data_IF_565248547466
#
_entry.id   IF_565248547466
#
_cell.length_a   1.000
_cell.length_b   1.000
_cell.length_c   1.000
_cell.angle_alpha   90.00
_cell.angle_beta   90.00
_cell.angle_gamma   90.00
#
_symmetry.space_group_name_H-M   'P 1'
#
loop_
_entity.id
_entity.type
_entity.pdbx_description
1 polymer ?
#
# COMPACT_ATOMS: atom_id res chain seq x y z
N UNK A 1 11.33 10.97 23.53
CA UNK A 1 11.23 9.73 23.86
C UNK A 1 10.10 9.08 23.19
N UNK A 2 10.39 7.68 23.87
CA UNK A 2 8.78 6.54 22.73
C UNK A 2 8.61 5.60 24.06
N UNK A 3 7.42 5.50 23.72
CA UNK A 3 6.63 4.31 24.83
C UNK A 3 5.55 3.90 24.06
N UNK A 4 5.49 2.83 24.59
CA UNK A 4 4.56 1.69 23.63
C UNK A 4 4.00 0.73 24.37
N UNK A 5 2.87 0.39 24.69
CA UNK A 5 1.94 -0.46 25.07
C UNK A 5 1.23 -1.61 24.70
N UNK A 6 1.72 -3.01 24.77
CA UNK A 6 0.91 -3.71 24.08
C UNK A 6 0.04 -5.14 24.89
N UNK A 7 -1.55 -5.14 24.55
CA UNK A 7 -1.88 -6.12 24.86
C UNK A 7 -2.26 -7.42 24.06
N UNK A 8 -2.20 -8.54 24.41
CA UNK A 8 -2.29 -9.94 23.66
C UNK A 8 -3.28 -10.73 24.46
N UNK A 9 -4.54 -10.57 23.71
CA UNK A 9 -5.37 -11.83 24.22
C UNK A 9 -5.64 -13.05 23.51
N UNK A 10 -6.27 -14.46 23.23
CA UNK A 10 -5.93 -15.80 22.93
C UNK A 10 -6.20 -15.08 20.80
N UNK A 11 -7.10 -14.25 20.46
CA UNK A 11 -7.77 -13.92 19.65
C UNK A 11 -7.36 -12.55 18.97
N UNK A 12 -6.68 -11.99 19.85
CA UNK A 12 -6.22 -10.46 19.44
C UNK A 12 -5.38 -9.97 19.65
N UNK A 13 -4.58 -9.25 19.06
CA UNK A 13 -3.22 -8.20 20.09
C UNK A 13 -3.49 -6.44 19.27
N UNK A 14 -3.41 -5.69 20.85
CA UNK A 14 -3.45 -4.20 20.49
C UNK A 14 -2.35 -4.10 20.59
N UNK A 15 -1.58 -2.90 20.14
CA UNK A 15 -0.63 -2.11 20.37
C UNK A 15 -1.15 -0.77 20.36
N UNK A 16 -0.05 0.13 21.02
CA UNK A 16 -0.10 1.76 20.88
C UNK A 16 0.83 2.01 21.31
N UNK A 17 1.72 3.14 20.35
CA UNK A 17 2.58 3.93 20.70
C UNK A 17 2.84 5.10 20.26
N UNK A 18 3.08 6.15 21.36
CA UNK A 18 3.44 7.27 21.24
C UNK A 18 4.77 7.50 21.12
N UNK A 19 5.46 8.36 20.19
CA UNK A 19 6.64 8.80 20.11
C UNK A 19 6.84 10.45 19.88
N UNK A 20 7.81 11.03 20.69
CA UNK A 20 7.81 12.34 20.28
C UNK A 20 9.41 12.72 20.53
N UNK A 21 9.97 13.48 19.43
CA UNK A 21 11.11 14.21 19.44
C UNK A 21 10.94 15.59 19.23
N UNK A 22 11.72 15.40 20.29
CA UNK A 22 12.18 17.28 20.42
C UNK A 22 12.26 18.12 19.82
N UNK A 23 11.88 19.32 19.39
CA UNK A 23 12.60 20.26 18.98
C UNK A 23 14.03 20.54 18.70
N UNK A 24 14.32 20.61 19.92
CA UNK A 24 16.31 20.65 20.03
C UNK A 24 17.12 19.80 20.04
N UNK A 25 16.11 18.27 19.96
CA UNK A 25 17.12 17.09 19.34
C UNK A 25 17.85 16.99 18.59
N UNK A 26 19.01 17.02 18.66
CA UNK A 26 20.35 17.05 18.10
C UNK A 26 21.41 14.93 17.90
N UNK A 27 21.53 14.51 17.34
CA UNK A 27 22.01 13.25 17.38
C UNK A 27 23.80 13.86 16.70
N UNK A 28 24.14 13.36 17.41
CA UNK A 28 25.88 13.02 17.28
C UNK A 28 26.34 12.31 15.47
N UNK A 29 26.67 12.77 14.47
CA UNK A 29 26.36 12.05 13.32
C UNK A 29 25.94 12.01 12.18
N UNK A 30 24.23 12.78 12.90
CA UNK A 30 23.33 12.65 11.41
C UNK A 30 23.29 13.92 11.09
N UNK A 31 23.43 14.64 9.90
CA UNK A 31 23.18 16.20 9.31
C UNK A 31 21.63 16.41 8.96
N UNK A 32 20.73 15.41 8.81
CA UNK A 32 19.25 15.42 8.40
C UNK A 32 18.72 14.55 9.48
N UNK A 33 18.10 14.56 10.70
CA UNK A 33 17.04 13.73 11.20
C UNK A 33 15.91 14.54 11.43
N UNK A 34 14.61 14.21 11.59
CA UNK A 34 13.93 14.64 12.26
C UNK A 34 13.58 14.51 13.50
N UNK A 35 13.64 16.19 14.04
CA UNK A 35 13.03 16.66 15.17
C UNK A 35 12.25 17.19 14.99
N UNK A 36 11.40 17.34 16.34
CA UNK A 36 9.71 18.19 16.66
C UNK A 36 9.10 17.47 15.48
N UNK A 37 8.70 16.21 16.74
CA UNK A 37 7.75 15.28 15.87
C UNK A 37 6.84 14.83 17.00
N UNK A 38 5.61 14.22 16.55
CA UNK A 38 4.75 13.63 17.88
C UNK A 38 4.12 12.85 16.96
N UNK A 39 4.48 11.48 17.24
CA UNK A 39 3.51 10.43 15.93
C UNK A 39 3.12 9.76 17.38
N UNK A 40 1.71 9.06 17.07
CA UNK A 40 0.73 8.46 17.86
C UNK A 40 0.24 7.12 16.52
N UNK A 41 0.61 6.07 17.23
CA UNK A 41 0.09 4.96 16.32
C UNK A 41 -0.93 4.19 17.07
N UNK A 42 -1.54 3.59 16.98
CA UNK A 42 -2.43 2.12 16.78
C UNK A 42 -2.83 1.13 15.98
N UNK A 43 -2.26 -0.34 16.55
CA UNK A 43 -2.47 -1.06 15.89
C UNK A 43 -3.02 -2.52 16.18
N UNK A 44 -3.93 -3.10 15.63
CA UNK A 44 -4.74 -4.49 15.78
C UNK A 44 -4.35 -5.60 14.69
N UNK A 45 -4.20 -7.00 15.40
CA UNK A 45 -4.02 -7.90 14.93
C UNK A 45 -5.92 -8.95 15.20
N UNK A 46 -6.54 -9.34 14.52
CA UNK A 46 -7.28 -10.50 15.35
C UNK A 46 -7.93 -11.09 14.18
N UNK A 47 -7.77 -12.66 14.94
CA UNK A 47 -7.89 -13.98 14.59
C UNK A 47 -9.38 -14.46 14.63
N UNK A 48 -9.93 -14.45 13.75
CA UNK A 48 -11.55 -14.70 13.96
C UNK A 48 -11.51 -16.43 13.10
N UNK A 49 -12.94 -16.70 13.52
CA UNK A 49 -13.51 -18.13 12.44
C UNK A 49 -13.09 -18.96 13.08
N UNK A 50 -12.49 -19.67 13.76
CA UNK A 50 -12.04 -20.65 14.11
C UNK A 50 -10.34 -20.45 13.58
N UNK A 51 -9.54 -19.50 13.52
CA UNK A 51 -8.28 -19.34 12.64
C UNK A 51 -8.35 -19.14 11.21
N UNK A 52 -9.70 -19.01 10.39
CA UNK A 52 -10.12 -19.40 9.03
C UNK A 52 -9.90 -17.05 8.53
N UNK A 53 -10.02 -16.29 9.67
CA UNK A 53 -10.23 -14.84 9.33
C UNK A 53 -8.91 -14.62 9.86
N UNK A 54 -8.05 -13.34 9.45
CA UNK A 54 -6.76 -12.83 9.79
C UNK A 54 -7.58 -11.53 9.22
N UNK A 55 -7.32 -10.90 10.16
CA UNK A 55 -7.54 -8.96 10.23
C UNK A 55 -6.65 -8.18 11.07
N UNK A 56 -6.10 -7.43 10.18
CA UNK A 56 -4.37 -6.39 10.97
C UNK A 56 -5.07 -4.69 10.28
N UNK A 57 -4.89 -4.03 11.78
CA UNK A 57 -5.44 -2.73 11.17
C UNK A 57 -4.31 -1.68 12.07
N UNK A 58 -3.84 -0.41 11.04
CA UNK A 58 -3.02 0.16 11.86
C UNK A 58 -3.21 1.50 11.64
N UNK A 59 -3.55 2.50 12.47
CA UNK A 59 -3.86 4.03 12.53
C UNK A 59 -3.09 4.84 13.11
N UNK A 60 -2.13 5.66 12.12
CA UNK A 60 -1.47 6.65 12.39
C UNK A 60 -1.51 8.00 12.56
N UNK A 61 -1.32 9.08 13.43
CA UNK A 61 -1.11 10.25 13.57
C UNK A 61 -0.12 11.18 13.48
N UNK A 62 0.91 11.41 12.71
CA UNK A 62 1.87 12.23 12.94
C UNK A 62 2.09 13.64 12.67
N UNK A 63 2.44 14.69 13.54
CA UNK A 63 2.40 16.06 13.77
C UNK A 63 3.76 16.51 13.92
N UNK A 64 4.40 17.61 13.78
CA UNK A 64 5.66 18.01 13.04
C UNK A 64 5.37 20.06 13.72
N UNK A 65 6.18 20.92 13.99
CA UNK A 65 6.14 22.15 14.03
C UNK A 65 5.25 22.25 15.61
N UNK A 66 5.63 21.19 16.64
CA UNK A 66 5.20 21.50 18.16
C UNK A 66 5.19 22.79 18.86
N UNK A 67 5.91 23.16 18.28
CA UNK A 67 6.37 24.41 19.34
C UNK A 67 5.94 25.94 17.99
N UNK A 68 5.44 25.79 16.63
CA UNK A 68 4.96 27.12 16.02
C UNK A 68 6.74 27.64 15.52
N UNK A 69 7.63 27.01 15.71
CA UNK A 69 8.47 27.87 15.19
C UNK A 69 9.00 27.53 13.87
N UNK A 70 8.51 26.74 13.27
CA UNK A 70 9.11 26.20 11.83
C UNK A 70 8.22 27.26 11.09
N UNK A 71 8.48 27.74 9.61
CA UNK A 71 7.90 28.30 8.56
C UNK A 71 6.67 27.43 8.35
N UNK A 72 6.94 25.83 8.19
CA UNK A 72 5.84 25.09 7.41
C UNK A 72 5.70 23.94 8.68
N UNK A 73 4.42 23.47 8.57
CA UNK A 73 3.89 22.71 9.55
C UNK A 73 3.20 21.59 8.55
N UNK A 74 3.61 20.51 9.35
CA UNK A 74 3.11 19.05 8.29
C UNK A 74 2.31 17.96 9.48
N UNK A 75 0.82 17.45 8.99
CA UNK A 75 0.21 16.94 9.61
C UNK A 75 -0.14 15.87 8.61
N UNK A 76 0.39 14.12 8.99
CA UNK A 76 0.19 12.92 8.15
C UNK A 76 -1.08 12.17 8.93
N UNK A 77 -1.98 11.44 8.41
CA UNK A 77 -2.70 10.32 9.20
C UNK A 77 -2.15 9.26 7.81
N UNK A 78 -1.73 7.94 8.49
CA UNK A 78 -2.05 6.84 7.82
C UNK A 78 -2.83 5.90 8.73
N UNK A 79 -4.15 5.10 7.85
CA UNK A 79 -4.38 3.72 7.82
C UNK A 79 -4.48 3.10 6.76
N UNK A 80 -4.27 1.57 7.60
CA UNK A 80 -4.04 0.26 6.79
C UNK A 80 -4.91 -0.67 7.47
N UNK A 81 -5.70 -1.05 6.68
CA UNK A 81 -6.55 -2.35 7.13
C UNK A 81 -5.77 -3.80 6.19
N UNK A 82 -5.57 -5.05 6.52
CA UNK A 82 -5.16 -6.27 5.88
C UNK A 82 -6.26 -6.91 6.21
N UNK A 83 -6.96 -7.50 5.17
CA UNK A 83 -7.86 -9.02 5.68
C UNK A 83 -7.16 -10.28 4.66
N UNK A 84 -7.42 -11.38 5.39
CA UNK A 84 -6.68 -12.36 5.06
C UNK A 84 -7.91 -13.53 5.41
N UNK A 85 -8.68 -14.20 4.18
CA UNK A 85 -9.71 -15.39 4.74
C UNK A 85 -9.54 -16.74 3.57
N UNK A 86 -9.44 -17.66 4.98
CA UNK A 86 -9.28 -19.13 4.14
C UNK A 86 -10.32 -19.96 3.67
N UNK A 87 -10.83 -19.90 2.30
CA UNK A 87 -11.78 -20.47 1.98
C UNK A 87 -11.45 -22.32 1.95
N UNK A 88 -12.13 -22.69 2.70
CA UNK A 88 -12.32 -24.51 2.60
C UNK A 88 -10.52 -24.86 2.70
N UNK A 89 -9.93 -25.73 1.98
CA UNK A 89 -9.22 -26.44 2.41
C UNK A 89 -7.71 -25.50 1.84
N UNK A 90 -8.05 -25.24 0.99
CA UNK A 90 -6.67 -24.14 0.40
C UNK A 90 -7.25 -23.28 -0.52
N UNK A 91 -7.85 -23.06 -0.41
CA UNK A 91 -8.55 -21.25 -0.83
C UNK A 91 -8.09 -20.18 -0.17
N UNK A 92 -8.04 -19.16 -1.04
CA UNK A 92 -7.40 -17.80 -0.03
C UNK A 92 -8.50 -16.91 -0.43
N UNK A 93 -8.83 -15.96 -0.07
CA UNK A 93 -8.68 -14.33 -0.06
C UNK A 93 -8.71 -13.38 0.44
N UNK A 94 -7.94 -12.44 0.25
CA UNK A 94 -7.19 -11.19 0.84
C UNK A 94 -7.78 -10.28 0.04
N UNK A 95 -7.48 -9.16 1.08
CA UNK A 95 -7.57 -7.88 0.69
C UNK A 95 -6.87 -6.95 1.55
N UNK A 96 -6.23 -5.86 0.72
CA UNK A 96 -5.91 -4.66 2.05
C UNK A 96 -5.86 -3.40 1.54
N UNK A 97 -6.28 -3.05 2.08
CA UNK A 97 -6.23 -0.61 2.30
C UNK A 97 -5.31 -0.27 2.60
N UNK A 98 -4.82 0.55 1.70
CA UNK A 98 -4.07 1.84 2.71
C UNK A 98 -4.63 3.20 2.31
N UNK A 99 -4.56 3.98 3.04
CA UNK A 99 -4.62 5.71 3.21
C UNK A 99 -3.54 6.12 3.50
N UNK A 100 -3.27 7.28 2.72
CA UNK A 100 -1.79 8.62 3.43
C UNK A 100 -2.72 9.47 3.39
N UNK A 101 -2.65 10.23 4.47
CA UNK A 101 -3.08 12.17 3.92
C UNK A 101 -1.83 13.05 4.65
N UNK A 102 -1.54 13.71 4.38
CA UNK A 102 -0.78 14.57 4.35
C UNK A 102 -0.87 16.10 3.81
N UNK A 103 -1.06 16.64 4.74
CA UNK A 103 -1.11 18.50 4.92
C UNK A 103 0.05 19.23 5.69
N UNK A 104 0.53 19.66 4.66
CA UNK A 104 1.87 20.66 4.64
C UNK A 104 1.06 22.32 4.73
N UNK A 105 1.24 23.03 5.49
CA UNK A 105 1.16 24.74 5.44
C UNK A 105 2.29 24.95 5.91
N UNK A 106 2.95 25.68 4.92
CA UNK A 106 3.87 26.70 4.67
C UNK A 106 3.87 28.16 4.68
N UNK A 107 4.28 28.75 5.41
CA UNK A 107 4.60 30.37 5.43
C UNK A 107 5.14 30.76 4.52
N UNK A 108 5.44 31.53 3.61
CA UNK A 108 5.98 32.23 2.34
C UNK A 108 7.10 33.05 3.11
N UNK A 109 8.24 33.30 2.97
CA UNK A 109 9.14 34.20 3.69
C UNK A 109 9.00 36.13 3.78
N UNK A 110 8.00 36.32 4.41
CA UNK A 110 7.85 37.68 3.66
C UNK A 110 8.51 38.78 4.19
N UNK A 111 9.91 38.27 5.34
CA UNK A 111 10.70 39.04 5.74
C UNK A 111 11.62 40.38 5.21
N UNK A 112 11.18 39.96 3.37
CA UNK A 112 11.80 41.29 3.05
C UNK A 112 10.68 42.12 1.65
N UNK A 113 9.77 41.59 2.03
CA UNK A 113 8.40 42.66 1.14
C UNK A 113 7.66 43.53 2.04
N UNK A 114 7.45 44.07 1.66
CA UNK A 114 6.78 45.44 2.59
C UNK A 114 6.14 45.30 3.26
N UNK A 115 5.80 45.50 4.84
CA UNK A 115 4.93 45.42 6.16
C UNK A 115 3.57 45.71 5.46
N UNK A 116 3.11 46.48 4.33
CA UNK A 116 1.77 47.03 3.82
C UNK A 116 1.56 46.91 2.67
N UNK A 117 1.71 45.30 2.36
CA UNK A 117 0.80 45.46 1.35
C UNK A 117 -0.79 44.25 2.09
N UNK A 118 -1.28 44.99 1.33
CA UNK A 118 -2.89 43.63 2.22
C UNK A 118 -2.65 42.32 1.23
N UNK A 119 -2.04 42.20 0.03
CA UNK A 119 -1.96 40.96 -0.64
C UNK A 119 -1.08 40.29 -0.27
N UNK A 120 -0.57 40.26 1.06
CA UNK A 120 0.69 39.19 1.51
C UNK A 120 0.05 38.40 2.63
N UNK A 121 -0.90 38.86 3.47
CA UNK A 121 -1.50 38.01 4.12
C UNK A 121 -2.12 36.76 4.07
N UNK A 122 -2.45 36.57 2.86
CA UNK A 122 -3.49 35.51 2.50
C UNK A 122 -2.88 34.39 1.68
N UNK A 123 -1.22 34.36 1.68
CA UNK A 123 -0.44 33.02 0.31
C UNK A 123 0.04 32.34 1.47
N UNK A 124 -0.24 31.94 2.86
CA UNK A 124 -0.18 30.04 3.30
C UNK A 124 -0.23 29.31 2.07
N UNK A 125 0.70 29.16 1.86
CA UNK A 125 0.69 27.68 0.80
C UNK A 125 -0.06 26.25 1.25
N UNK A 126 -1.22 25.89 1.21
CA UNK A 126 -1.33 24.75 2.30
C UNK A 126 -1.86 23.49 0.87
N UNK A 127 -0.77 22.52 1.28
CA UNK A 127 -0.61 21.54 0.53
C UNK A 127 -1.56 20.41 1.24
N UNK A 128 -2.55 19.63 0.59
CA UNK A 128 -3.40 18.76 1.24
C UNK A 128 -2.74 17.15 -0.33
N UNK A 129 -2.16 16.10 0.03
CA UNK A 129 -1.79 14.93 -0.52
C UNK A 129 -2.67 13.91 -0.09
N UNK A 130 -3.61 13.25 -0.65
CA UNK A 130 -4.20 12.24 -0.51
C UNK A 130 -3.84 10.90 -1.56
N UNK A 131 -3.05 9.95 -0.76
CA UNK A 131 -2.78 8.60 -1.39
C UNK A 131 -3.64 7.44 -0.61
N UNK A 132 -4.41 7.10 -1.81
CA UNK A 132 -5.34 5.67 -1.29
C UNK A 132 -5.12 4.18 -2.40
N UNK A 133 -5.00 3.44 -1.62
CA UNK A 133 -4.40 2.00 -2.64
C UNK A 133 -5.48 1.01 -1.71
N UNK A 134 -6.19 0.36 -2.59
CA UNK A 134 -6.88 -0.74 -2.17
C UNK A 134 -6.25 -1.92 -3.05
N UNK A 135 -6.16 -3.53 -2.39
CA UNK A 135 -5.85 -4.67 -3.59
C UNK A 135 -6.67 -6.03 -3.10
N UNK A 136 -7.59 -6.27 -3.95
CA UNK A 136 -7.68 -8.03 -3.37
C UNK A 136 -7.21 -9.01 -4.14
N UNK A 137 -7.32 -10.21 -3.68
CA UNK A 137 -6.94 -11.20 -4.39
C UNK A 137 -7.82 -12.21 -4.01
N UNK A 138 -7.79 -13.12 -4.76
CA UNK A 138 -8.17 -14.62 -4.83
C UNK A 138 -7.62 -15.40 -5.07
N UNK A 139 -7.60 -17.05 -4.46
CA UNK A 139 -7.02 -17.72 -4.96
C UNK A 139 -7.52 -18.75 -4.78
N UNK A 140 -8.60 -19.91 -5.90
CA UNK A 140 -9.07 -20.92 -5.81
C UNK A 140 -8.77 -22.19 -5.78
N UNK A 141 -8.08 -23.01 -5.27
CA UNK A 141 -7.73 -24.70 -5.93
C UNK A 141 -8.59 -24.77 -6.88
N UNK A 142 -8.14 -25.82 -8.33
CA UNK A 142 -9.17 -26.85 -8.69
C UNK A 142 -9.50 -27.72 -8.63
N UNK A 143 -10.23 -28.75 -8.54
CA UNK A 143 -9.79 -29.95 -8.69
C UNK A 143 -8.45 -30.77 -8.68
N UNK A 144 -7.92 -31.63 -8.57
CA UNK A 144 -7.02 -32.32 -9.04
C UNK A 144 -6.77 -32.98 -10.54
N UNK A 145 -6.67 -33.25 -11.28
CA UNK A 145 -6.61 -33.91 -12.66
C UNK A 145 -5.40 -34.49 -12.92
N UNK A 146 -5.58 -35.93 -12.37
CA UNK A 146 -4.04 -36.74 -12.75
C UNK A 146 -3.17 -36.61 -11.28
N UNK A 147 -1.76 -35.89 -11.90
CA UNK A 147 -0.94 -35.52 -11.46
C UNK A 147 -0.76 -33.85 -11.76
N UNK A 148 -1.92 -33.01 -11.89
CA UNK A 148 -1.78 -31.89 -12.28
C UNK A 148 -2.77 -31.01 -11.46
N UNK A 149 -1.95 -29.87 -10.62
CA UNK A 149 -2.69 -28.97 -9.89
C UNK A 149 -3.05 -27.94 -10.07
N UNK A 150 -4.31 -27.46 -10.42
CA UNK A 150 -4.85 -26.27 -10.99
C UNK A 150 -5.02 -25.45 -9.71
N UNK A 151 -5.01 -24.06 -10.11
CA UNK A 151 -5.96 -23.36 -9.22
C UNK A 151 -6.53 -21.80 -10.41
N UNK A 152 -7.32 -21.06 -9.78
CA UNK A 152 -8.00 -20.30 -10.45
C UNK A 152 -7.63 -18.65 -9.74
N UNK A 153 -6.83 -18.15 -10.14
CA UNK A 153 -6.38 -16.76 -9.53
C UNK A 153 -7.00 -15.72 -9.88
N UNK A 154 -7.33 -14.32 -9.27
CA UNK A 154 -8.28 -12.54 -9.59
C UNK A 154 -6.96 -12.12 -8.49
N UNK A 155 -6.79 -11.24 -9.36
CA UNK A 155 -6.85 -10.18 -8.48
C UNK A 155 -7.13 -8.79 -8.88
N UNK A 156 -7.42 -7.71 -8.63
CA UNK A 156 -7.80 -5.90 -8.22
C UNK A 156 -6.92 -5.05 -7.63
N UNK A 157 -6.63 -4.52 -8.35
CA UNK A 157 -5.51 -2.76 -7.65
C UNK A 157 -6.39 -1.60 -8.16
N UNK A 158 -6.53 -0.83 -7.06
CA UNK A 158 -6.90 0.32 -7.38
C UNK A 158 -6.17 1.46 -6.37
N UNK A 159 -5.31 2.13 -6.88
CA UNK A 159 -5.00 3.43 -6.72
C UNK A 159 -5.14 4.78 -6.69
N UNK A 160 -5.19 5.75 -6.20
CA UNK A 160 -6.02 7.04 -6.09
C UNK A 160 -4.82 8.16 -5.45
N UNK A 161 -4.43 8.91 -6.19
CA UNK A 161 -3.52 10.45 -5.81
C UNK A 161 -4.03 11.43 -5.73
N UNK A 162 -4.15 12.16 -5.10
CA UNK A 162 -4.84 13.61 -5.19
C UNK A 162 -3.98 14.92 -4.23
N UNK A 163 -3.77 15.79 -5.09
CA UNK A 163 -3.11 16.64 -4.37
C UNK A 163 -3.05 18.25 -5.26
N UNK A 164 -2.04 18.69 -5.70
CA UNK A 164 -2.25 20.40 -6.04
C UNK A 164 -3.41 20.12 -6.86
N UNK A 165 -3.65 21.06 -7.77
CA UNK A 165 -4.98 21.13 -8.77
C UNK A 165 -4.36 20.47 -9.99
N UNK A 166 -4.64 19.55 -10.55
CA UNK A 166 -4.29 18.81 -11.70
C UNK A 166 -3.22 17.54 -11.74
N UNK A 167 -3.14 17.26 -10.17
CA UNK A 167 -1.99 16.59 -10.06
C UNK A 167 -2.83 15.16 -9.34
N UNK A 168 -4.07 14.76 -9.67
CA UNK A 168 -4.87 13.84 -9.17
C UNK A 168 -4.04 12.68 -10.53
N UNK A 169 -4.77 11.68 -10.11
CA UNK A 169 -4.50 9.94 -10.74
C UNK A 169 -4.98 9.19 -10.10
N UNK A 170 -5.69 8.57 -11.02
CA UNK A 170 -6.34 7.15 -11.09
C UNK A 170 -6.24 6.08 -11.74
N UNK A 171 -5.39 4.93 -10.69
CA UNK A 171 -4.87 3.66 -10.98
C UNK A 171 -5.78 2.35 -11.00
N UNK A 172 -6.15 2.15 -12.17
CA UNK A 172 -7.20 0.74 -11.92
C UNK A 172 -6.26 -0.58 -13.17
N UNK A 173 -6.07 -1.79 -11.99
CA UNK A 173 -5.65 -2.68 -12.58
C UNK A 173 -6.59 -3.79 -12.00
N UNK A 174 -7.42 -4.76 -13.41
CA UNK A 174 -7.25 -6.16 -12.61
C UNK A 174 -7.17 -7.40 -13.49
N UNK A 175 -6.86 -8.34 -12.52
CA UNK A 175 -6.20 -9.45 -13.59
C UNK A 175 -7.03 -10.90 -13.08
N UNK A 176 -7.14 -11.39 -14.13
CA UNK A 176 -7.79 -13.22 -13.68
C UNK A 176 -6.99 -14.29 -14.59
N UNK A 177 -6.87 -15.43 -14.14
CA UNK A 177 -6.04 -16.59 -14.28
C UNK A 177 -6.25 -17.84 -14.22
N UNK A 178 -5.78 -18.56 -15.10
CA UNK A 178 -5.51 -20.08 -14.16
C UNK A 178 -4.39 -20.24 -14.56
N UNK A 179 -3.70 -21.16 -13.39
CA UNK A 179 -2.39 -21.77 -13.25
C UNK A 179 -2.09 -22.89 -12.87
N UNK A 180 -1.87 -23.91 -13.58
CA UNK A 180 -1.78 -25.78 -13.69
C UNK A 180 0.10 -25.85 -13.52
N UNK A 181 -0.38 -26.94 -12.73
CA UNK A 181 1.20 -27.35 -12.30
C UNK A 181 0.76 -28.84 -11.94
N UNK A 182 2.12 -29.52 -12.34
CA UNK A 182 2.67 -30.60 -12.80
C UNK A 182 3.02 -31.39 -11.22
N UNK A 183 2.80 -32.12 -10.66
CA UNK A 183 3.46 -32.46 -8.86
C UNK A 183 4.42 -33.07 -9.07
N UNK A 184 4.95 -33.99 -9.93
CA UNK A 184 6.24 -34.80 -10.17
C UNK A 184 7.31 -33.82 -10.67
N UNK A 185 7.35 -33.09 -11.60
CA UNK A 185 8.46 -32.38 -12.33
C UNK A 185 7.80 -31.24 -12.16
N UNK A 186 7.50 -30.61 -11.74
CA UNK A 186 7.44 -29.50 -11.57
C UNK A 186 6.71 -28.25 -12.88
N UNK A 187 6.37 -29.07 -13.65
CA UNK A 187 6.03 -27.64 -15.39
C UNK A 187 4.52 -27.24 -14.69
N UNK A 188 4.72 -25.94 -14.87
CA UNK A 188 3.80 -25.13 -15.19
C UNK A 188 3.35 -24.48 -16.20
N UNK A 189 1.91 -24.62 -15.75
CA UNK A 189 1.23 -23.51 -17.58
C UNK A 189 0.40 -22.75 -16.98
N UNK A 190 0.55 -21.41 -17.19
CA UNK A 190 -0.48 -20.75 -17.07
C UNK A 190 -1.09 -19.55 -18.14
N UNK A 191 -2.26 -19.41 -17.96
CA UNK A 191 -3.20 -18.13 -18.59
C UNK A 191 -3.77 -16.96 -17.83
N UNK A 192 -3.14 -16.05 -18.34
CA UNK A 192 -3.73 -14.55 -17.30
C UNK A 192 -4.13 -13.86 -18.17
N UNK A 193 -4.94 -12.99 -17.89
CA UNK A 193 -5.41 -11.75 -18.51
C UNK A 193 -5.45 -10.45 -17.67
N UNK A 194 -5.11 -9.24 -17.92
CA UNK A 194 -5.39 -8.23 -17.16
C UNK A 194 -5.44 -6.31 -18.10
N UNK A 195 -6.33 -6.48 -17.50
CA UNK A 195 -7.24 -5.03 -17.79
C UNK A 195 -6.33 -3.82 -16.50
N UNK A 196 -6.51 -3.03 -17.24
CA UNK A 196 -5.65 -2.09 -16.51
C UNK A 196 -6.43 -0.32 -16.93
N UNK A 197 -6.23 0.34 -16.16
CA UNK A 197 -6.44 2.07 -16.71
C UNK A 197 -5.73 3.07 -15.80
N UNK A 198 -5.52 3.80 -16.53
CA UNK A 198 -4.92 4.71 -15.75
C UNK A 198 -5.43 6.09 -16.83
N UNK A 199 -5.35 7.45 -14.80
CA UNK A 199 -6.44 8.23 -15.82
C UNK A 199 -6.00 9.53 -14.67
N UNK A 200 -4.67 10.70 -15.26
CA UNK A 200 -4.00 11.65 -14.75
C UNK A 200 -4.53 12.78 -15.81
N UNK A 201 -5.39 13.38 -14.65
CA UNK A 201 -5.82 14.44 -15.34
C UNK A 201 -7.18 14.22 -16.27
N UNK A 202 -7.00 14.94 -17.70
CA UNK A 202 -7.09 15.32 -18.88
C UNK A 202 -7.17 13.49 -19.80
N UNK A 203 -5.99 12.61 -19.72
CA UNK A 203 -5.36 11.47 -20.03
C UNK A 203 -5.66 10.30 -19.31
N UNK A 204 -6.35 9.60 -20.30
CA UNK A 204 -6.58 8.07 -20.17
C UNK A 204 -6.13 7.81 -20.70
N UNK A 205 -5.34 5.99 -20.53
CA UNK A 205 -4.42 5.11 -20.89
C UNK A 205 -5.08 3.83 -20.32
N UNK A 206 -5.80 3.43 -21.21
CA UNK A 206 -5.91 1.89 -21.43
C UNK A 206 -5.40 1.05 -21.83
N UNK A 207 -4.96 -0.60 -21.22
CA UNK A 207 -4.32 -1.10 -21.60
C UNK A 207 -5.12 -2.53 -21.46
N UNK A 208 -4.69 -3.58 -22.25
CA UNK A 208 -5.55 -4.96 -22.40
C UNK A 208 -4.52 -6.20 -22.34
N UNK A 209 -4.38 -7.03 -21.68
CA UNK A 209 -3.55 -8.18 -22.99
C UNK A 209 -3.32 -9.35 -22.18
N UNK A 210 -3.75 -11.01 -22.83
CA UNK A 210 -3.66 -11.57 -22.33
C UNK A 210 -1.99 -12.10 -22.13
N UNK A 211 -1.63 -12.84 -21.00
CA UNK A 211 -0.52 -13.53 -20.78
C UNK A 211 -0.08 -14.95 -21.16
N UNK A 212 0.10 -15.46 -21.63
CA UNK A 212 0.77 -17.06 -21.83
C UNK A 212 1.81 -17.28 -21.28
N UNK A 213 2.11 -18.45 -19.92
CA UNK A 213 3.35 -19.04 -19.88
C UNK A 213 3.79 -20.05 -19.76
N UNK A 214 4.89 -20.84 -20.03
CA UNK A 214 4.95 -21.95 -19.32
C UNK A 214 6.78 -22.35 -19.29
N UNK A 215 6.18 -22.98 -18.34
CA UNK A 215 7.95 -23.30 -17.21
C UNK A 215 8.60 -25.22 -17.35
N UNK A 216 9.23 -25.28 -17.80
CA UNK A 216 9.59 -26.98 -18.05
C UNK A 216 10.81 -27.10 -17.64
N UNK A 217 11.24 -27.55 -16.21
CA UNK A 217 12.34 -28.02 -16.11
C UNK A 217 12.69 -29.47 -16.51
N UNK A 218 14.06 -29.13 -16.96
CA UNK A 218 14.73 -30.05 -18.11
C UNK A 218 16.02 -30.84 -17.33
N UNK A 219 16.54 -31.61 -17.42
CA UNK A 219 17.65 -32.48 -16.91
C UNK A 219 17.52 -32.62 -15.83
N UNK A 220 16.24 -33.66 -14.88
CA UNK A 220 16.29 -33.24 -13.74
C UNK A 220 16.06 -32.85 -12.58
N UNK A 221 15.67 -31.48 -13.07
CA UNK A 221 15.11 -30.04 -12.73
C UNK A 221 16.49 -29.22 -12.60
N UNK A 222 17.75 -29.81 -12.93
CA UNK A 222 18.77 -29.66 -13.08
C UNK A 222 18.78 -27.36 -13.69
N UNK A 223 17.81 -27.60 -15.32
CA UNK A 223 17.73 -26.70 -15.65
C UNK A 223 16.43 -26.28 -15.89
N UNK A 224 15.63 -24.86 -15.64
CA UNK A 224 14.50 -24.86 -15.84
C UNK A 224 14.70 -23.91 -17.11
N UNK A 225 13.30 -24.12 -18.10
CA UNK A 225 13.18 -23.48 -19.39
C UNK A 225 11.88 -22.70 -18.88
N UNK A 226 11.69 -20.88 -19.12
CA UNK A 226 10.16 -20.24 -19.04
C UNK A 226 9.96 -19.72 -20.03
N UNK A 227 9.07 -20.13 -20.90
CA UNK A 227 8.45 -19.27 -22.07
C UNK A 227 7.48 -18.76 -21.79
N UNK A 228 7.19 -17.12 -21.63
CA UNK A 228 6.16 -15.99 -21.76
C UNK A 228 5.53 -15.26 -22.77
N UNK A 229 4.76 -15.52 -23.86
CA UNK A 229 4.64 -14.57 -24.65
C UNK A 229 3.01 -13.76 -23.73
N UNK A 230 3.43 -12.03 -24.10
CA UNK A 230 2.52 -10.95 -23.47
C UNK A 230 1.77 -10.06 -24.71
N UNK A 231 1.03 -9.81 -24.91
CA UNK A 231 0.67 -8.96 -25.74
C UNK A 231 -0.20 -7.64 -25.03
N UNK A 232 -0.11 -6.70 -25.10
CA UNK A 232 -0.70 -5.44 -25.19
C UNK A 232 -1.41 -4.76 -25.78
N UNK A 233 -3.07 -4.43 -25.81
CA UNK A 233 -3.44 -3.62 -26.99
C UNK A 233 -4.20 -2.28 -26.12
#
# INVERSE_FOLDING_TARGET
YKGSLAWQGKVQRWNLTYEYTDPEYRTLGAYYFNNDMENVSAGTNVTALKGKLNLSGQAGLQRDNLDNRKNSSMRRRVYSLQAQYRLGKSGMLSGAYSSFTSFTNTRPFTDYLQPNSPMLAWDTLNFREVSESGNAQISLPMPKWGKWQGSINGNGLWQRSAGAPGSNSDFYNAGAGVVARHADNGSSVALQTNAGQNMAGELRVRNWGPVFSCSLPLMHKKWLTALSYSRII
#
